data_IF_410746577148
#
_entry.id   IF_410746577148
#
_cell.length_a   1.000
_cell.length_b   1.000
_cell.length_c   1.000
_cell.angle_alpha   90.00
_cell.angle_beta   90.00
_cell.angle_gamma   90.00
#
_symmetry.space_group_name_H-M   'P 1'
#
loop_
_entity.id
_entity.type
_entity.pdbx_description
1 polymer ?
#
# COMPACT_ATOMS: atom_id res chain seq x y z
N UNK A 1 20.47 -25.14 34.19
CA UNK A 1 19.89 -23.75 34.21
C UNK A 1 19.48 -23.01 33.02
N UNK A 2 18.21 -23.30 32.32
CA UNK A 2 17.56 -22.46 31.16
C UNK A 2 16.74 -21.02 31.74
N UNK A 3 17.78 -20.46 30.78
CA UNK A 3 17.01 -19.10 31.15
C UNK A 3 16.21 -18.85 29.54
N UNK A 4 14.56 -19.32 29.79
CA UNK A 4 13.93 -18.60 30.24
C UNK A 4 13.23 -17.43 28.90
N UNK A 5 12.10 -18.44 28.78
CA UNK A 5 10.62 -17.79 27.59
C UNK A 5 11.08 -16.61 26.99
N UNK A 6 11.40 -17.21 25.10
CA UNK A 6 11.02 -15.87 24.53
C UNK A 6 9.58 -15.36 24.64
N UNK A 7 9.80 -14.02 24.80
CA UNK A 7 8.60 -12.86 24.86
C UNK A 7 8.30 -13.24 23.37
N UNK A 8 7.04 -13.83 22.68
CA UNK A 8 6.49 -14.56 21.29
C UNK A 8 5.79 -13.07 22.10
N UNK A 9 6.31 -11.52 21.64
CA UNK A 9 5.64 -10.77 21.27
C UNK A 9 4.50 -10.60 19.99
N UNK A 10 3.81 -11.33 19.85
CA UNK A 10 2.59 -11.55 18.21
C UNK A 10 1.74 -10.12 18.94
N UNK A 11 2.69 -8.51 18.20
CA UNK A 11 1.96 -7.97 17.91
C UNK A 11 0.83 -8.17 17.51
N UNK A 12 -0.10 -7.43 18.00
CA UNK A 12 -1.78 -8.23 17.22
C UNK A 12 -2.05 -7.84 16.19
N UNK A 13 -2.27 -9.00 15.36
CA UNK A 13 -2.61 -9.16 13.64
C UNK A 13 -3.62 -7.92 13.46
N UNK A 14 -3.31 -6.95 12.99
CA UNK A 14 -3.89 -5.90 12.81
C UNK A 14 -3.98 -6.22 10.86
N UNK A 15 -4.76 -6.94 10.76
CA UNK A 15 -5.87 -7.37 9.67
C UNK A 15 -6.04 -6.18 8.98
N UNK A 16 -6.06 -6.72 7.74
CA UNK A 16 -6.37 -4.77 6.77
C UNK A 16 -7.48 -4.15 7.23
N UNK A 17 -7.18 -2.67 6.88
CA UNK A 17 -8.14 -2.60 7.47
C UNK A 17 -8.15 -0.71 6.73
N UNK A 18 -9.02 -0.76 5.82
CA UNK A 18 -8.69 0.56 5.17
C UNK A 18 -9.61 1.94 5.44
N UNK A 19 -10.13 1.67 6.99
CA UNK A 19 -10.60 2.72 7.07
C UNK A 19 -9.99 3.57 8.57
N UNK A 20 -8.29 3.08 8.38
CA UNK A 20 -7.27 3.80 9.11
C UNK A 20 -6.78 4.19 8.46
N UNK A 21 -6.90 4.33 6.57
CA UNK A 21 -6.63 5.63 5.58
C UNK A 21 -7.14 7.22 6.14
N UNK A 22 -6.71 7.96 6.25
CA UNK A 22 -6.77 9.27 6.68
C UNK A 22 -7.29 9.78 4.97
N UNK A 23 -7.75 10.87 4.59
CA UNK A 23 -7.46 11.49 3.48
C UNK A 23 -6.27 12.43 3.84
N UNK A 24 -6.01 13.01 4.91
CA UNK A 24 -4.51 13.59 5.01
C UNK A 24 -3.29 12.53 4.93
N UNK A 25 -3.59 11.31 5.30
CA UNK A 25 -2.46 10.42 5.15
C UNK A 25 -2.39 10.36 3.59
N UNK A 26 -3.41 10.26 2.65
CA UNK A 26 -3.13 10.14 1.41
C UNK A 26 -2.84 11.34 0.61
N UNK A 27 -3.21 12.37 1.16
CA UNK A 27 -2.84 13.63 0.61
C UNK A 27 -0.86 13.60 0.63
N UNK A 28 -0.30 13.02 2.04
CA UNK A 28 1.07 13.35 2.47
C UNK A 28 1.46 12.29 1.46
N UNK A 29 1.13 11.01 1.64
CA UNK A 29 1.83 9.71 0.55
C UNK A 29 1.98 10.58 -1.38
N UNK A 30 0.56 11.58 -1.64
CA UNK A 30 0.81 12.22 -2.95
C UNK A 30 1.87 12.84 -2.90
N UNK A 31 1.86 13.42 -2.16
CA UNK A 31 3.87 14.53 -2.50
C UNK A 31 4.69 13.91 -2.58
N UNK A 32 5.00 12.74 -1.91
CA UNK A 32 6.22 11.75 -2.07
C UNK A 32 6.53 11.73 -3.51
N UNK A 33 8.15 11.86 -3.88
CA UNK A 33 8.42 11.67 -5.17
C UNK A 33 9.06 9.83 -5.07
N UNK A 34 9.16 9.02 -4.20
CA UNK A 34 9.38 8.15 -4.62
C UNK A 34 8.29 7.47 -3.83
N UNK A 35 8.08 6.27 -5.24
CA UNK A 35 6.13 5.64 -4.92
C UNK A 35 6.47 4.70 -3.67
N UNK A 36 7.51 4.08 -3.27
CA UNK A 36 7.53 2.68 -2.83
C UNK A 36 7.16 3.14 -1.09
N UNK A 37 7.64 4.45 -1.16
CA UNK A 37 7.84 5.45 0.49
C UNK A 37 6.27 6.01 0.05
N UNK A 38 5.71 6.58 -0.69
CA UNK A 38 4.05 6.82 -0.89
C UNK A 38 3.47 5.13 -0.43
N UNK A 39 3.39 4.45 -1.14
CA UNK A 39 2.76 3.21 -0.74
C UNK A 39 2.68 2.49 0.62
N UNK A 40 4.27 2.74 1.12
CA UNK A 40 4.74 1.93 2.71
C UNK A 40 4.08 2.69 3.68
N UNK A 41 3.99 3.91 3.41
CA UNK A 41 3.14 4.76 4.69
C UNK A 41 2.10 4.45 4.50
N UNK A 42 1.29 4.39 3.59
CA UNK A 42 -0.36 3.44 3.18
C UNK A 42 -0.82 2.14 3.91
N UNK A 43 -0.01 1.16 3.34
CA UNK A 43 0.64 -0.23 3.62
C UNK A 43 0.49 -0.37 4.67
N UNK A 44 1.50 0.11 5.67
CA UNK A 44 1.88 0.18 7.43
C UNK A 44 0.39 0.41 7.93
N UNK A 45 -0.21 2.14 7.30
CA UNK A 45 -1.76 1.84 8.75
C UNK A 45 -2.48 0.77 7.91
N UNK A 46 -2.66 0.42 6.96
CA UNK A 46 -3.72 -0.84 6.48
C UNK A 46 -3.57 -1.94 7.13
N UNK A 47 -2.07 -2.28 7.78
CA UNK A 47 -1.78 -3.32 7.54
C UNK A 47 -1.86 -4.38 6.42
N UNK A 48 -1.26 -3.92 5.39
CA UNK A 48 -1.12 -4.71 4.43
C UNK A 48 0.95 -5.25 4.71
N UNK A 49 0.98 -6.24 4.39
CA UNK A 49 2.30 -6.49 4.53
C UNK A 49 3.60 -7.07 3.39
N UNK A 50 2.28 -7.49 2.10
CA UNK A 50 2.78 -7.69 0.80
C UNK A 50 2.72 -6.90 -0.09
N UNK A 51 3.68 -6.57 -0.63
CA UNK A 51 3.34 -5.71 -1.78
C UNK A 51 3.33 -6.55 -2.89
N UNK A 52 2.33 -7.68 -3.02
CA UNK A 52 1.75 -8.06 -4.23
C UNK A 52 0.52 -7.68 -4.74
N UNK A 53 -0.03 -7.01 -4.51
CA UNK A 53 -1.57 -6.18 -5.03
C UNK A 53 -0.54 -5.18 -5.57
N UNK A 54 0.42 -4.38 -4.80
CA UNK A 54 0.77 -3.56 -5.37
C UNK A 54 1.35 -3.02 -6.37
N UNK A 55 2.27 -4.40 -6.84
CA UNK A 55 3.33 -4.91 -7.92
C UNK A 55 2.35 -5.00 -9.17
N UNK A 56 1.36 -5.66 -8.85
CA UNK A 56 0.15 -6.20 -9.89
C UNK A 56 -0.73 -4.84 -10.14
N UNK A 57 -0.83 -3.63 -9.80
CA UNK A 57 -1.31 -2.97 -10.15
C UNK A 57 -0.46 -1.70 -11.01
N UNK A 58 0.72 -1.83 -10.08
CA UNK A 58 2.14 -0.91 -10.91
C UNK A 58 2.43 -1.16 -12.07
N UNK A 59 2.01 -2.78 -12.34
CA UNK A 59 3.04 -3.26 -13.47
C UNK A 59 2.52 -3.22 -15.14
N UNK A 60 1.40 -1.98 -15.07
CA UNK A 60 1.16 -2.18 -16.02
C UNK A 60 2.05 -0.96 -17.17
N UNK A 61 2.23 -0.98 -18.54
CA UNK A 61 2.64 -0.23 -19.25
C UNK A 61 3.18 1.36 -19.04
N UNK A 62 2.05 2.01 -18.65
CA UNK A 62 1.65 2.76 -18.20
C UNK A 62 3.17 3.86 -16.94
N UNK A 63 3.16 2.72 -16.18
CA UNK A 63 4.23 2.62 -15.34
C UNK A 63 5.63 2.61 -15.72
N UNK A 64 5.59 1.72 -16.98
CA UNK A 64 6.89 1.61 -17.69
C UNK A 64 7.65 2.80 -17.85
N UNK A 65 9.19 2.76 -17.73
CA UNK A 65 10.36 4.09 -17.74
C UNK A 65 10.48 4.38 -19.52
N UNK A 66 9.84 3.49 -19.82
CA UNK A 66 9.89 3.04 -22.16
C UNK A 66 9.20 4.09 -22.37
N UNK A 67 7.77 3.56 -22.07
CA UNK A 67 6.50 4.54 -22.81
C UNK A 67 5.22 4.80 -22.00
N UNK A 68 5.59 4.54 -20.46
CA UNK A 68 4.94 5.54 -19.25
C UNK A 68 5.09 6.80 -18.84
N UNK A 69 4.54 7.08 -17.87
CA UNK A 69 5.02 8.42 -17.44
C UNK A 69 5.44 8.26 -16.02
N UNK A 70 6.68 8.05 -15.48
CA UNK A 70 6.94 8.04 -13.89
C UNK A 70 6.58 8.60 -13.11
N UNK A 71 5.92 7.61 -11.88
CA UNK A 71 5.59 8.23 -10.74
C UNK A 71 6.01 9.83 -10.19
N UNK A 72 7.26 9.89 -10.07
CA UNK A 72 8.17 11.26 -9.69
C UNK A 72 7.45 11.98 -10.63
N UNK A 73 7.18 12.16 -11.92
CA UNK A 73 6.52 12.90 -13.24
C UNK A 73 5.72 13.42 -13.25
N UNK A 74 4.50 12.51 -11.98
CA UNK A 74 3.19 12.87 -12.33
C UNK A 74 2.84 14.31 -11.11
N UNK A 75 1.76 14.49 -11.48
CA UNK A 75 1.15 15.71 -10.42
C UNK A 75 0.67 15.01 -9.46
N UNK A 76 0.88 15.66 -7.96
CA UNK A 76 0.10 15.22 -7.08
C UNK A 76 -1.09 14.66 -6.72
N UNK A 77 -1.94 15.81 -8.03
CA UNK A 77 -3.86 15.46 -7.98
C UNK A 77 -3.69 13.85 -8.30
N UNK A 78 -2.83 13.46 -9.75
CA UNK A 78 -2.95 12.51 -10.25
C UNK A 78 -2.61 10.79 -9.23
N UNK A 79 -1.15 11.35 -8.67
CA UNK A 79 -0.26 10.36 -7.80
C UNK A 79 -1.74 9.94 -6.91
N UNK A 80 -2.30 11.42 -6.27
CA UNK A 80 -3.28 10.55 -5.49
C UNK A 80 -4.65 10.17 -5.82
N UNK A 81 -4.99 10.64 -7.01
CA UNK A 81 -6.16 9.67 -7.87
C UNK A 81 -5.60 7.70 -7.97
N UNK A 82 -4.32 7.72 -8.43
CA UNK A 82 -3.67 6.42 -8.17
C UNK A 82 -3.57 5.87 -6.87
N UNK A 83 -3.61 6.50 -5.65
CA UNK A 83 -3.28 5.92 -4.58
C UNK A 83 -4.93 5.48 -4.36
N UNK A 84 -5.87 6.46 -4.23
CA UNK A 84 -7.26 5.83 -4.14
C UNK A 84 -7.17 4.94 -5.01
N UNK A 85 -7.01 4.66 -6.05
CA UNK A 85 -7.67 3.40 -7.13
C UNK A 85 -6.95 2.18 -6.39
N UNK A 86 -5.83 2.08 -6.36
CA UNK A 86 -5.30 1.21 -5.68
C UNK A 86 -5.74 0.35 -4.41
N UNK A 87 -6.79 1.24 -3.57
CA UNK A 87 -6.78 1.12 -2.25
C UNK A 87 -8.30 0.40 -2.37
N UNK A 88 -8.84 0.86 -3.62
CA UNK A 88 -9.86 0.41 -4.07
C UNK A 88 -9.89 -1.21 -4.74
N UNK A 89 -8.49 -1.53 -5.29
CA UNK A 89 -7.99 -2.58 -5.76
C UNK A 89 -7.89 -3.80 -4.58
N UNK A 90 -7.12 -3.02 -3.61
CA UNK A 90 -6.84 -4.03 -2.53
C UNK A 90 -8.07 -4.45 -1.45
N UNK A 91 -9.26 -3.58 -1.45
CA UNK A 91 -10.92 -3.92 -1.00
C UNK A 91 -10.95 -4.95 -1.91
N UNK A 92 -10.88 -4.79 -3.26
CA UNK A 92 -11.62 -5.84 -4.27
C UNK A 92 -11.26 -7.30 -4.45
N UNK A 93 -9.66 -7.13 -4.42
CA UNK A 93 -8.81 -8.56 -4.26
C UNK A 93 -9.58 -9.26 -2.93
N UNK A 94 -8.68 -8.61 -2.13
CA UNK A 94 -9.41 -9.59 -0.41
C UNK A 94 -10.51 -9.62 -0.46
N UNK A 95 -11.71 -9.32 -0.77
CA UNK A 95 -13.12 -9.56 -0.65
C UNK A 95 -13.03 -10.89 -1.62
N UNK A 96 -12.45 -11.25 -2.86
CA UNK A 96 -12.41 -12.29 -3.57
C UNK A 96 -11.43 -13.09 -2.98
N UNK A 97 -10.21 -13.30 -1.95
CA UNK A 97 -9.44 -13.98 -1.41
C UNK A 97 -10.71 -14.74 -0.40
N UNK A 98 -11.24 -13.87 0.02
CA UNK A 98 -11.40 -14.17 1.45
C UNK A 98 -13.62 -15.28 1.04
N UNK A 99 -13.82 -15.18 0.09
CA UNK A 99 -14.96 -16.30 -0.34
C UNK A 99 -14.37 -17.19 -1.33
N UNK A 100 -12.77 -18.02 -1.53
CA UNK A 100 -12.14 -18.54 -1.71
C UNK A 100 -11.88 -19.89 -0.90
#
# INVERSE_FOLDING_TARGET
MCPSQSADTSAPYIGFDITRVTPELLKSAAVMDDMDEALASIQTECGIESGDVAGLFFSGLEWSDDFGTPWSERGEAERLGWLVSYLDHECMYRKACDRS
#
